data_IF_909104946949
#
_entry.id   IF_909104946949
#
_cell.length_a   1.000
_cell.length_b   1.000
_cell.length_c   1.000
_cell.angle_alpha   90.00
_cell.angle_beta   90.00
_cell.angle_gamma   90.00
#
_symmetry.space_group_name_H-M   'P 1'
#
loop_
_entity.id
_entity.type
_entity.pdbx_description
1 polymer ?
#
# COMPACT_ATOMS: atom_id res chain seq x y z
N UNK A 1 -56.92 1.74 6.13
CA UNK A 1 -56.24 1.71 4.70
C UNK A 1 -55.01 3.07 5.18
N UNK A 2 -53.78 2.32 5.35
CA UNK A 2 -52.24 2.99 5.77
C UNK A 2 -51.09 1.87 5.90
N UNK A 3 -50.67 2.10 4.66
CA UNK A 3 -48.78 1.76 4.84
C UNK A 3 -48.14 2.10 3.44
N UNK A 4 -47.38 3.46 4.34
CA UNK A 4 -46.59 4.26 3.50
C UNK A 4 -45.48 3.63 3.51
N UNK A 5 -44.94 3.10 2.12
CA UNK A 5 -43.81 2.31 1.53
C UNK A 5 -42.90 3.45 1.29
N UNK A 6 -41.83 3.82 2.54
CA UNK A 6 -40.61 4.42 2.35
C UNK A 6 -39.63 3.73 1.67
N UNK A 7 -39.25 4.33 0.57
CA UNK A 7 -38.16 3.71 -0.64
C UNK A 7 -36.96 4.14 -0.11
N UNK A 8 -36.44 2.83 -0.04
CA UNK A 8 -34.56 2.39 0.42
C UNK A 8 -33.95 3.59 -0.54
N UNK A 9 -33.36 4.66 -0.42
CA UNK A 9 -32.33 5.22 -1.11
C UNK A 9 -30.77 4.10 -0.98
N UNK A 10 -30.72 3.00 -1.78
CA UNK A 10 -29.14 1.77 -2.01
C UNK A 10 -28.76 3.17 -3.13
N UNK A 11 -28.33 3.97 -2.41
CA UNK A 11 -26.95 4.68 -3.17
C UNK A 11 -26.02 5.07 -2.79
N UNK A 12 -24.88 3.97 -2.32
CA UNK A 12 -23.47 4.09 -2.22
C UNK A 12 -22.88 4.14 -3.61
N UNK A 13 -22.73 5.51 -4.12
CA UNK A 13 -22.22 5.98 -4.96
C UNK A 13 -20.46 5.63 -4.53
N UNK A 14 -20.14 4.46 -4.46
CA UNK A 14 -18.78 4.05 -4.03
C UNK A 14 -17.63 4.64 -5.31
N UNK A 15 -17.55 5.80 -4.50
CA UNK A 15 -16.45 6.52 -5.17
C UNK A 15 -15.10 5.42 -4.98
N UNK A 16 -14.25 5.13 -6.64
CA UNK A 16 -13.12 4.54 -6.18
C UNK A 16 -12.18 5.45 -5.65
N UNK A 17 -11.14 5.16 -5.42
CA UNK A 17 -10.33 6.16 -4.15
C UNK A 17 -8.55 5.39 -4.74
N UNK A 18 -8.11 6.23 -5.44
CA UNK A 18 -6.77 6.45 -5.76
C UNK A 18 -5.58 6.61 -5.11
N UNK A 19 -4.51 5.96 -4.61
CA UNK A 19 -3.65 6.58 -4.56
C UNK A 19 -2.73 7.18 -5.25
N UNK A 20 -2.50 8.50 -4.82
CA UNK A 20 -1.93 9.73 -5.51
C UNK A 20 -0.20 9.69 -5.39
N UNK A 21 -0.17 9.77 -3.90
CA UNK A 21 1.60 9.74 -3.72
C UNK A 21 1.69 8.79 -2.57
N UNK A 22 2.64 8.21 -2.27
CA UNK A 22 3.19 7.91 -0.87
C UNK A 22 4.56 8.15 -0.28
N UNK A 23 5.04 8.31 0.73
CA UNK A 23 6.52 8.71 1.24
C UNK A 23 6.48 7.30 2.64
N UNK A 24 7.45 7.50 2.21
CA UNK A 24 7.86 6.00 3.21
C UNK A 24 9.27 6.94 4.44
N UNK A 25 9.28 7.16 5.75
CA UNK A 25 9.98 7.15 6.48
C UNK A 25 10.78 6.22 7.19
N UNK A 26 11.65 6.24 8.54
CA UNK A 26 12.09 5.06 9.25
C UNK A 26 11.44 4.61 10.03
N UNK A 27 9.63 4.83 10.28
CA UNK A 27 9.43 4.08 11.26
C UNK A 27 7.72 4.34 10.46
N UNK A 28 7.00 5.45 9.26
CA UNK A 28 5.53 5.36 9.04
C UNK A 28 5.62 5.16 7.14
N UNK A 29 4.62 4.27 6.96
CA UNK A 29 4.31 4.86 5.63
C UNK A 29 2.73 5.62 5.38
N UNK A 30 3.55 6.93 4.85
CA UNK A 30 2.71 7.56 4.59
C UNK A 30 1.86 7.21 3.09
N UNK A 31 -0.02 7.49 2.99
CA UNK A 31 -0.46 7.37 1.82
C UNK A 31 -1.47 8.61 1.76
N UNK A 32 -1.14 9.23 0.44
CA UNK A 32 -2.16 10.46 -0.28
C UNK A 32 -2.88 9.98 -0.99
N UNK A 33 -4.25 9.85 -0.61
CA UNK A 33 -5.25 9.60 -1.49
C UNK A 33 -5.80 10.61 -2.90
N UNK A 34 -6.15 9.77 -4.03
CA UNK A 34 -7.27 11.21 -4.44
C UNK A 34 -8.59 12.12 -4.07
N UNK A 35 -9.18 11.95 -3.40
CA UNK A 35 -10.27 12.29 -2.68
C UNK A 35 -10.10 13.17 -1.13
N UNK A 36 -8.38 13.52 -1.29
CA UNK A 36 -7.50 14.40 -0.47
C UNK A 36 -7.50 14.12 0.82
N UNK A 37 -7.66 12.82 1.36
CA UNK A 37 -7.24 11.83 2.76
C UNK A 37 -5.79 11.62 2.57
N UNK A 38 -5.20 11.26 3.65
CA UNK A 38 -4.14 10.98 3.94
C UNK A 38 -3.94 9.79 5.55
N UNK A 39 -3.27 8.36 5.07
CA UNK A 39 -2.83 7.57 5.89
C UNK A 39 -1.32 7.24 6.36
N UNK A 40 -1.19 7.38 7.35
CA UNK A 40 -0.14 7.15 8.12
C UNK A 40 0.16 5.81 8.57
N UNK A 41 0.51 4.73 8.21
CA UNK A 41 0.52 3.66 8.60
C UNK A 41 2.05 2.66 9.02
N UNK A 42 2.05 2.05 10.12
CA UNK A 42 3.17 1.60 10.61
C UNK A 42 4.17 0.99 9.86
N UNK A 43 5.47 1.38 9.28
CA UNK A 43 6.18 0.59 8.20
C UNK A 43 7.01 -0.84 8.98
N UNK A 44 6.86 -1.26 9.90
CA UNK A 44 6.33 -2.35 10.16
C UNK A 44 5.63 -3.42 9.97
N UNK A 45 4.17 -2.83 9.21
CA UNK A 45 3.63 -3.55 8.92
C UNK A 45 3.65 -4.40 7.33
N UNK A 46 5.30 -3.72 6.91
CA UNK A 46 5.28 -3.94 5.73
C UNK A 46 6.59 -4.36 5.65
N UNK A 47 7.17 -5.33 5.96
CA UNK A 47 8.39 -6.12 6.34
C UNK A 47 9.45 -5.87 4.92
N UNK A 48 9.40 -5.84 3.62
CA UNK A 48 10.01 -5.18 3.32
C UNK A 48 10.52 -3.92 2.63
N UNK A 49 9.54 -3.14 2.89
CA UNK A 49 9.61 -2.08 2.98
C UNK A 49 10.48 -1.23 4.33
N UNK A 50 9.86 -1.42 5.33
CA UNK A 50 11.24 -1.77 6.79
C UNK A 50 12.84 -2.19 6.27
N UNK A 51 12.90 -3.13 5.31
CA UNK A 51 14.37 -3.85 5.09
C UNK A 51 14.57 -2.93 3.95
N UNK A 52 14.03 -2.13 3.30
CA UNK A 52 14.43 -1.63 2.33
C UNK A 52 15.08 -0.22 2.62
N UNK A 53 16.37 -0.14 1.55
CA UNK A 53 17.13 1.52 1.65
C UNK A 53 16.27 2.65 1.27
N UNK A 54 16.79 3.82 1.70
CA UNK A 54 16.11 5.19 1.37
C UNK A 54 15.76 5.11 0.16
N UNK A 55 16.85 4.87 -1.36
CA UNK A 55 17.12 4.55 -2.15
C UNK A 55 15.41 3.98 -2.77
N UNK A 56 15.54 2.62 -2.48
CA UNK A 56 14.61 1.42 -2.60
C UNK A 56 13.31 1.91 -2.83
N UNK A 57 13.24 2.44 -0.98
CA UNK A 57 11.73 3.37 -0.99
C UNK A 57 11.21 4.09 -1.44
N UNK A 58 12.21 5.17 -1.89
CA UNK A 58 11.77 6.47 -2.52
C UNK A 58 11.51 5.76 -3.83
N UNK A 59 12.21 4.88 -4.86
CA UNK A 59 12.21 4.30 -6.14
C UNK A 59 10.17 3.41 -6.13
N UNK A 60 9.46 3.75 -6.12
CA UNK A 60 7.77 3.41 -6.41
C UNK A 60 7.39 4.37 -7.52
N UNK A 61 6.24 3.48 -7.79
CA UNK A 61 5.38 3.75 -9.46
C UNK A 61 4.09 3.17 -8.64
N UNK A 62 2.78 4.17 -9.46
CA UNK A 62 1.56 3.92 -9.73
C UNK A 62 1.39 2.77 -10.08
N UNK A 63 0.38 1.84 -9.83
CA UNK A 63 0.13 0.59 -10.85
C UNK A 63 -1.41 1.09 -11.00
N UNK A 64 -1.73 -0.12 -11.97
CA UNK A 64 -3.17 0.14 -12.82
C UNK A 64 -3.48 1.75 -12.35
N UNK A 65 -3.24 2.11 -13.02
CA UNK A 65 -4.17 3.84 -12.74
C UNK A 65 -4.29 4.36 -10.76
N UNK A 66 -3.24 3.95 -10.27
CA UNK A 66 -3.52 4.36 -8.70
C UNK A 66 -4.19 3.32 -7.96
N UNK A 67 -4.68 1.99 -8.79
CA UNK A 67 -5.56 1.03 -7.84
C UNK A 67 -4.36 0.54 -6.72
N UNK A 68 -2.95 0.37 -6.87
CA UNK A 68 -2.04 0.15 -6.18
C UNK A 68 -0.65 0.83 -6.39
N UNK A 69 0.46 0.79 -5.22
CA UNK A 69 1.47 1.23 -5.73
C UNK A 69 2.41 0.01 -5.69
N UNK A 70 3.45 -0.35 -6.32
CA UNK A 70 4.61 -0.90 -6.88
C UNK A 70 6.38 -0.54 -6.34
N UNK A 71 6.71 -0.86 -5.28
CA UNK A 71 8.69 -0.63 -5.05
C UNK A 71 9.35 -1.44 -5.87
N UNK A 72 9.46 -1.36 -7.72
CA UNK A 72 10.33 -2.09 -8.25
C UNK A 72 11.60 -2.90 -7.67
N UNK A 73 12.23 -2.32 -6.74
CA UNK A 73 13.80 -2.32 -6.36
C UNK A 73 13.52 -3.29 -5.10
N UNK A 74 12.35 -3.52 -4.30
CA UNK A 74 11.90 -4.44 -3.30
C UNK A 74 10.92 -5.21 -3.63
N UNK A 75 10.34 -5.31 -5.13
CA UNK A 75 9.35 -6.13 -5.34
C UNK A 75 8.13 -6.25 -4.27
N UNK A 76 7.37 -5.21 -4.31
CA UNK A 76 6.74 -5.04 -3.16
C UNK A 76 5.32 -4.43 -3.80
N UNK A 77 4.27 -4.99 -4.20
CA UNK A 77 2.69 -4.59 -4.35
C UNK A 77 1.78 -4.35 -3.20
N UNK A 78 1.57 -3.17 -2.86
CA UNK A 78 0.30 -2.54 -1.84
C UNK A 78 -0.97 -2.09 -2.82
N UNK A 79 -1.95 -2.35 -2.42
CA UNK A 79 -3.56 -2.28 -2.65
C UNK A 79 -3.75 -0.90 -2.61
N UNK A 80 -4.60 -0.28 -3.37
CA UNK A 80 -5.05 1.22 -2.80
C UNK A 80 -6.03 0.55 -1.82
N UNK A 81 -6.91 -0.41 -2.20
CA UNK A 81 -8.02 -1.01 -0.97
C UNK A 81 -7.24 -1.70 0.36
N UNK A 82 -6.07 -1.96 0.07
CA UNK A 82 -5.93 -2.79 1.58
C UNK A 82 -4.84 -1.50 2.25
N UNK A 83 -4.34 -0.03 1.35
CA UNK A 83 -3.92 0.97 2.24
C UNK A 83 -5.01 1.97 2.94
N UNK A 84 -6.26 1.88 1.95
CA UNK A 84 -7.63 2.58 2.41
C UNK A 84 -7.95 2.00 4.32
N UNK A 85 -7.95 0.36 3.55
CA UNK A 85 -8.18 -0.79 4.92
C UNK A 85 -7.41 -0.83 6.21
N UNK A 86 -6.57 0.52 6.17
CA UNK A 86 -5.17 0.05 7.00
C UNK A 86 -4.66 -1.43 7.34
N UNK A 87 -4.88 -2.26 6.49
CA UNK A 87 -4.18 -3.27 6.33
C UNK A 87 -2.83 -3.69 6.23
N UNK A 88 -1.94 -4.60 7.26
CA UNK A 88 -1.04 -4.93 7.12
C UNK A 88 -0.80 -5.59 5.49
N UNK A 89 0.70 -6.00 5.12
CA UNK A 89 1.18 -6.44 4.41
C UNK A 89 0.54 -7.88 4.34
N UNK A 90 -0.11 -8.79 3.03
CA UNK A 90 -0.34 -9.90 2.95
C UNK A 90 0.89 -10.85 3.06
N UNK A 91 2.10 -10.47 2.53
CA UNK A 91 3.11 -11.80 2.38
C UNK A 91 3.17 -12.30 3.78
N UNK A 92 3.69 -13.98 3.10
CA UNK A 92 3.83 -14.95 4.42
C UNK A 92 5.68 -14.78 4.78
N UNK A 93 5.50 -15.14 5.90
CA UNK A 93 6.91 -15.53 6.60
C UNK A 93 7.86 -16.07 5.52
N UNK A 94 7.74 -17.16 5.00
CA UNK A 94 8.22 -17.87 3.56
C UNK A 94 8.94 -16.90 2.69
N UNK A 95 7.99 -16.32 2.11
CA UNK A 95 7.78 -15.10 1.28
C UNK A 95 8.77 -14.23 1.54
N UNK A 96 8.84 -14.01 3.10
CA UNK A 96 9.37 -13.09 3.52
C UNK A 96 11.58 -12.98 3.09
N UNK A 97 11.19 -14.39 4.22
CA UNK A 97 12.63 -15.07 4.02
C UNK A 97 13.63 -15.70 3.10
N UNK A 98 12.59 -16.02 2.32
CA UNK A 98 13.00 -16.11 0.18
C UNK A 98 13.57 -14.94 -0.41
N UNK A 99 12.53 -13.93 0.15
CA UNK A 99 13.32 -12.53 -0.42
C UNK A 99 14.35 -12.23 0.27
N UNK A 100 14.64 -12.06 1.30
CA UNK A 100 16.11 -11.79 1.87
C UNK A 100 17.25 -12.47 1.41
N UNK A 101 17.09 -13.65 1.08
CA UNK A 101 17.86 -14.70 0.82
C UNK A 101 18.52 -14.56 -0.21
N UNK A 102 17.11 -14.37 -1.48
CA UNK A 102 17.77 -13.77 -3.05
C UNK A 102 17.68 -11.86 -2.78
N UNK A 103 17.67 -11.59 -2.09
CA UNK A 103 18.32 -10.12 -2.22
C UNK A 103 19.93 -10.10 -1.85
N UNK A 104 20.45 -9.10 -3.46
CA UNK A 104 21.77 -8.71 -3.30
C UNK A 104 22.13 -8.09 -2.08
N UNK A 105 22.98 -8.66 -1.04
CA UNK A 105 23.71 -8.45 -0.07
C UNK A 105 24.62 -6.96 -0.48
N UNK A 106 24.35 -5.81 0.34
CA UNK A 106 24.66 -4.59 -0.44
C UNK A 106 26.12 -4.52 0.11
N UNK A 107 27.12 -5.12 -0.56
CA UNK A 107 28.47 -5.50 -0.21
C UNK A 107 29.41 -6.46 -1.20
N UNK A 108 28.50 -6.73 -2.48
CA UNK A 108 29.54 -7.15 -2.70
C UNK A 108 29.46 -6.09 -4.70
N UNK A 109 30.19 -5.07 -4.18
CA UNK A 109 30.99 -4.38 -5.81
C UNK A 109 32.44 -5.08 -5.99
N UNK A 110 31.78 -6.02 -7.06
CA UNK A 110 33.34 -6.63 -7.67
C UNK A 110 34.37 -5.63 -8.33
#
# INVERSE_FOLDING_TARGET
MSSSKNGTPTSTDTKVIRVKAVAVTASRLKVDFDDGRRHLLPLSWYPRLAHGTVKERNTWQLIAKGYGVHWPLLDEDLSAEGLLAGAPSGESTSSFENWLSSRPKAGKVN
#
